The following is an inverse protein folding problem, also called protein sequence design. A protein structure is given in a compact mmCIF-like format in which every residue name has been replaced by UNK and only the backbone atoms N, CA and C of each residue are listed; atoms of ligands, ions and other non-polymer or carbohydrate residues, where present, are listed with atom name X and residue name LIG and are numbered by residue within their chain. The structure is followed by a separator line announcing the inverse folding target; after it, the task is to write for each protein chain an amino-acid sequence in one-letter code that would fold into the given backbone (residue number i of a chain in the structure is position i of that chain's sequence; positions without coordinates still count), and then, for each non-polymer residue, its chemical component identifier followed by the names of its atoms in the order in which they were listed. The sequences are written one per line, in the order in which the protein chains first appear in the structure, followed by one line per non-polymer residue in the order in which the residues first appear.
data_IF_756015718582
#
_entry.id   IF_756015718582
#
_cell.length_a   1.000
_cell.length_b   1.000
_cell.length_c   1.000
_cell.angle_alpha   90.00
_cell.angle_beta   90.00
_cell.angle_gamma   90.00
#
_symmetry.space_group_name_H-M   'P 1'
#
loop_
_entity.id
_entity.type
_entity.pdbx_description
1 polymer ?
#
# COMPACT_ATOMS: atom_id res chain seq x y z
N UNK A 1 70.21 -41.46 33.42
CA UNK A 1 69.85 -41.06 31.90
C UNK A 1 68.31 -40.41 32.32
N UNK A 2 68.10 -39.50 32.48
CA UNK A 2 66.76 -38.77 32.67
C UNK A 2 66.01 -38.39 31.82
N UNK A 3 64.85 -38.74 32.23
CA UNK A 3 63.50 -38.37 31.74
C UNK A 3 62.81 -36.90 31.97
N UNK A 4 62.73 -36.35 31.32
CA UNK A 4 62.57 -35.13 31.63
C UNK A 4 61.03 -35.04 31.12
N UNK A 5 60.21 -35.25 32.27
CA UNK A 5 58.93 -34.96 32.50
C UNK A 5 58.33 -33.52 31.86
N UNK A 6 57.94 -33.02 30.60
CA UNK A 6 57.11 -32.35 29.79
C UNK A 6 56.43 -31.87 30.51
N UNK A 7 55.93 -30.74 31.21
CA UNK A 7 54.91 -30.64 32.10
C UNK A 7 53.49 -30.31 30.83
N UNK A 8 52.06 -30.51 31.18
CA UNK A 8 51.37 -30.37 30.44
C UNK A 8 50.91 -28.99 29.97
N UNK A 9 51.16 -28.59 29.50
CA UNK A 9 50.73 -26.74 28.86
C UNK A 9 49.04 -26.90 29.40
N UNK A 10 49.09 -25.72 30.64
CA UNK A 10 47.77 -25.21 30.77
C UNK A 10 47.06 -24.33 30.17
N UNK A 11 46.38 -24.71 28.85
CA UNK A 11 45.62 -24.15 27.77
C UNK A 11 44.00 -23.56 28.82
N UNK A 12 44.28 -22.93 30.10
CA UNK A 12 43.44 -22.24 30.59
C UNK A 12 42.89 -20.97 29.52
N UNK A 13 41.97 -21.34 28.80
CA UNK A 13 41.57 -20.56 27.93
C UNK A 13 40.84 -18.96 28.84
N UNK A 14 41.44 -18.02 28.99
CA UNK A 14 41.04 -16.56 29.41
C UNK A 14 39.99 -16.43 29.71
N UNK A 15 38.77 -16.05 30.59
CA UNK A 15 37.68 -15.54 29.86
C UNK A 15 37.98 -14.02 29.27
N UNK A 16 37.44 -13.88 28.24
CA UNK A 16 37.65 -12.62 27.39
C UNK A 16 36.92 -11.72 28.27
N UNK A 17 37.51 -11.22 29.24
CA UNK A 17 36.36 -9.92 29.88
C UNK A 17 36.46 -8.74 29.20
N UNK A 18 35.56 -8.47 28.48
CA UNK A 18 34.36 -7.28 27.84
C UNK A 18 35.10 -5.76 28.36
N UNK A 19 36.03 -5.18 28.29
CA UNK A 19 35.86 -4.16 29.05
C UNK A 19 34.59 -3.32 29.25
N UNK A 20 34.80 -2.15 29.88
CA UNK A 20 33.33 -1.54 30.49
C UNK A 20 33.59 -0.58 29.19
N UNK A 21 34.29 -0.11 28.77
CA UNK A 21 33.93 0.98 27.33
C UNK A 21 33.05 0.14 26.29
N UNK A 22 33.54 -1.30 26.05
CA UNK A 22 33.16 -1.74 25.14
C UNK A 22 31.98 -2.37 25.57
N UNK A 23 30.97 -2.58 26.91
CA UNK A 23 30.00 -2.16 27.31
C UNK A 23 29.01 -1.13 26.85
N UNK A 24 29.83 -0.07 27.68
CA UNK A 24 28.92 1.32 27.24
C UNK A 24 29.01 1.59 25.80
N UNK A 25 29.86 1.49 24.98
CA UNK A 25 29.72 1.53 23.54
C UNK A 25 28.46 0.50 22.72
N UNK A 26 28.64 -0.55 23.21
CA UNK A 26 27.47 -1.23 22.94
C UNK A 26 25.77 -0.02 23.02
N UNK A 27 25.97 -0.55 24.89
CA UNK A 27 24.29 -0.13 25.28
C UNK A 27 23.94 1.65 24.65
N UNK A 28 25.36 2.05 23.85
CA UNK A 28 24.97 3.59 23.82
C UNK A 28 24.36 3.13 22.12
N UNK A 29 24.68 2.53 21.29
CA UNK A 29 24.82 2.02 20.14
C UNK A 29 23.12 1.26 20.12
N UNK A 30 22.67 0.43 21.44
CA UNK A 30 21.27 -0.20 21.02
C UNK A 30 20.30 0.93 21.51
N UNK A 31 20.68 1.88 23.00
CA UNK A 31 19.82 2.72 23.08
C UNK A 31 19.31 3.65 21.73
N UNK A 32 20.21 3.99 20.83
CA UNK A 32 20.42 5.33 19.98
C UNK A 32 19.24 4.17 18.91
N UNK A 33 20.07 3.23 18.79
CA UNK A 33 19.07 1.82 17.68
C UNK A 33 17.56 1.77 17.71
N UNK A 34 17.02 1.23 19.01
CA UNK A 34 15.52 1.32 19.64
C UNK A 34 15.30 2.67 20.01
N UNK A 35 15.55 4.12 20.36
CA UNK A 35 14.85 5.10 20.15
C UNK A 35 14.61 5.47 18.67
N UNK A 36 15.40 5.37 17.52
CA UNK A 36 15.10 5.21 16.35
C UNK A 36 14.05 4.52 15.42
N UNK A 37 13.51 3.66 16.11
CA UNK A 37 13.18 2.01 15.54
C UNK A 37 11.87 2.78 16.48
N UNK A 38 11.93 3.22 17.62
CA UNK A 38 10.13 3.34 18.00
C UNK A 38 9.94 4.68 17.28
N UNK A 39 11.09 5.59 16.88
CA UNK A 39 10.26 7.01 16.17
C UNK A 39 10.05 6.26 15.28
N UNK A 40 10.39 5.75 14.24
CA UNK A 40 9.62 5.19 13.05
C UNK A 40 8.13 4.40 13.01
N UNK A 41 8.64 3.53 14.17
CA UNK A 41 7.38 2.84 14.47
C UNK A 41 5.84 3.69 14.88
N UNK A 42 6.20 4.57 15.67
CA UNK A 42 5.46 5.82 15.95
C UNK A 42 4.92 6.22 15.08
N UNK A 43 5.75 6.83 13.80
CA UNK A 43 5.48 7.57 11.95
C UNK A 43 4.23 6.18 11.56
N UNK A 44 4.76 5.00 11.34
CA UNK A 44 4.38 4.21 10.73
C UNK A 44 3.09 4.06 11.07
N UNK A 45 2.59 3.85 12.21
CA UNK A 45 1.31 3.78 13.18
C UNK A 45 0.55 4.97 12.97
N UNK A 46 0.62 6.27 12.65
CA UNK A 46 0.53 6.93 12.80
C UNK A 46 -0.28 7.63 11.14
N UNK A 47 0.62 7.35 10.31
CA UNK A 47 0.66 7.84 9.45
C UNK A 47 -0.09 6.74 8.20
N UNK A 48 -0.99 5.45 9.00
CA UNK A 48 -2.01 4.78 8.53
C UNK A 48 -3.07 5.54 7.58
N UNK A 49 -3.04 4.59 6.15
CA UNK A 49 -4.04 5.18 5.82
C UNK A 49 -5.61 5.10 6.01
N UNK A 50 -6.37 5.47 6.61
CA UNK A 50 -7.74 5.13 7.13
C UNK A 50 -8.67 4.56 6.25
N UNK A 51 -9.45 3.63 6.81
CA UNK A 51 -10.21 2.80 5.79
C UNK A 51 -11.79 3.66 6.15
N UNK A 52 -12.10 4.09 5.23
CA UNK A 52 -13.32 4.62 5.16
C UNK A 52 -14.51 3.53 5.94
N UNK A 53 -15.64 3.83 6.79
CA UNK A 53 -16.84 2.93 6.82
C UNK A 53 -17.51 2.65 5.86
N UNK A 54 -17.69 4.07 4.97
CA UNK A 54 -18.17 4.17 3.32
C UNK A 54 -17.36 5.06 2.43
N UNK A 55 -17.77 4.41 1.08
CA UNK A 55 -17.33 5.18 -0.15
C UNK A 55 -18.45 5.62 -0.76
N UNK A 56 -18.89 7.14 -0.58
CA UNK A 56 -20.13 7.11 -1.42
C UNK A 56 -20.00 8.44 -2.67
N UNK A 57 -20.74 8.14 -3.68
CA UNK A 57 -21.12 9.32 -5.05
C UNK A 57 -21.44 10.56 -4.23
N UNK A 58 -21.08 11.31 -4.93
CA UNK A 58 -21.94 13.04 -4.56
C UNK A 58 -23.32 12.78 -4.42
N UNK A 59 -24.12 11.98 -5.37
CA UNK A 59 -25.45 11.88 -5.27
C UNK A 59 -25.85 11.20 -3.65
N UNK A 60 -24.63 10.81 -2.77
CA UNK A 60 -25.21 9.53 -1.62
C UNK A 60 -25.75 8.38 -2.07
N UNK A 61 -25.20 7.20 -3.11
CA UNK A 61 -24.86 6.62 -3.26
C UNK A 61 -24.03 5.57 -2.84
N UNK A 62 -24.44 4.96 -2.04
CA UNK A 62 -22.93 3.76 -1.56
C UNK A 62 -22.23 3.33 -2.95
N UNK A 63 -21.06 3.21 -3.02
CA UNK A 63 -20.12 2.42 -4.10
C UNK A 63 -19.64 1.17 -3.33
N UNK A 64 -19.37 1.25 -2.29
CA UNK A 64 -18.41 0.09 -1.16
C UNK A 64 -18.06 0.75 0.15
N UNK A 65 -18.20 -0.54 1.23
CA UNK A 65 -18.04 -0.15 2.33
C UNK A 65 -16.65 -0.89 3.09
N UNK A 66 -16.16 -0.24 4.36
CA UNK A 66 -15.13 -1.05 5.12
C UNK A 66 -15.15 -2.49 4.64
N UNK A 67 -16.05 -3.32 4.71
CA UNK A 67 -16.03 -4.91 4.91
C UNK A 67 -15.81 -4.90 3.34
N UNK A 68 -16.14 -3.68 2.25
CA UNK A 68 -16.07 -4.32 0.80
C UNK A 68 -14.43 -4.48 0.66
N UNK A 69 -13.69 -3.12 0.90
CA UNK A 69 -12.03 -3.26 1.84
C UNK A 69 -11.62 -3.80 1.65
N UNK A 70 -11.99 -4.57 2.91
CA UNK A 70 -11.05 -6.04 3.97
C UNK A 70 -11.19 -6.78 3.10
N UNK A 71 -12.46 -7.46 2.67
CA UNK A 71 -12.44 -8.86 1.84
C UNK A 71 -11.99 -8.24 0.71
N UNK A 72 -11.43 -6.96 -0.25
CA UNK A 72 -10.95 -7.20 -1.29
C UNK A 72 -9.09 -7.23 -0.56
N UNK A 73 -8.81 -7.06 0.38
CA UNK A 73 -7.52 -6.90 0.92
C UNK A 73 -7.30 -8.56 1.11
N UNK A 74 -7.90 -9.01 1.62
CA UNK A 74 -7.85 -10.87 1.98
C UNK A 74 -7.96 -11.62 1.15
N UNK A 75 -8.95 -11.10 -0.18
CA UNK A 75 -9.31 -11.78 -1.75
C UNK A 75 -7.52 -11.51 -2.13
N UNK A 76 -6.87 -10.65 -1.84
CA UNK A 76 -5.15 -10.24 -2.56
C UNK A 76 -4.69 -10.78 -1.66
N UNK A 77 -4.35 -10.65 -0.65
CA UNK A 77 -3.52 -11.65 0.42
C UNK A 77 -3.54 -13.51 -0.03
N UNK A 78 -4.81 -13.99 -0.08
CA UNK A 78 -5.05 -15.28 0.17
C UNK A 78 -5.25 -15.99 -1.36
N UNK A 79 -5.36 -15.32 -2.10
CA UNK A 79 -4.92 -15.21 -3.89
C UNK A 79 -3.30 -15.23 -4.25
N UNK A 80 -2.34 -14.77 -3.65
CA UNK A 80 -0.63 -14.72 -3.23
C UNK A 80 -0.62 -13.91 -4.77
N UNK A 81 -1.78 -12.64 -4.79
CA UNK A 81 -1.24 -11.77 -5.86
C UNK A 81 -0.25 -11.17 -5.46
N UNK A 82 -0.14 -10.44 -4.21
CA UNK A 82 1.48 -9.97 -4.13
C UNK A 82 2.72 -10.81 -4.30
N UNK A 83 2.79 -12.12 -4.90
CA UNK A 83 4.00 -12.63 -5.51
C UNK A 83 3.92 -12.34 -7.02
N UNK A 84 2.60 -11.68 -7.28
CA UNK A 84 2.68 -11.19 -9.20
C UNK A 84 2.45 -9.60 -9.14
N UNK A 85 1.79 -8.91 -8.52
CA UNK A 85 1.88 -7.48 -8.30
C UNK A 85 2.10 -7.02 -7.41
N UNK A 86 2.26 -5.94 -7.33
CA UNK A 86 2.07 -4.53 -5.87
C UNK A 86 1.10 -3.98 -5.84
N UNK A 87 0.86 -3.77 -4.11
CA UNK A 87 0.45 -2.60 -3.67
C UNK A 87 1.57 -1.32 -3.24
N UNK A 88 0.78 -0.40 -3.43
CA UNK A 88 2.17 0.92 -2.57
C UNK A 88 3.64 0.78 -3.00
N UNK A 89 3.37 0.01 -3.95
CA UNK A 89 4.98 -0.34 -4.20
C UNK A 89 5.60 -1.93 -3.87
N UNK A 90 4.52 -2.37 -2.56
CA UNK A 90 4.79 -3.49 -1.73
C UNK A 90 4.58 -4.73 -2.53
N UNK A 91 5.68 -5.30 -3.06
CA UNK A 91 5.32 -7.07 -3.66
C UNK A 91 5.70 -7.50 -4.90
N UNK A 92 5.21 -8.69 -5.66
CA UNK A 92 6.02 -9.01 -6.68
C UNK A 92 6.14 -7.69 -8.09
N UNK A 93 7.16 -8.18 -8.84
CA UNK A 93 7.56 -7.41 -10.29
C UNK A 93 6.57 -7.70 -11.22
N UNK A 94 5.84 -8.99 -11.56
CA UNK A 94 5.70 -9.27 -12.43
C UNK A 94 4.24 -8.58 -13.38
N UNK A 95 3.79 -8.33 -12.60
CA UNK A 95 2.31 -7.81 -12.56
C UNK A 95 2.45 -5.91 -12.56
N UNK A 96 1.47 -5.48 -12.52
CA UNK A 96 1.50 -4.04 -12.19
C UNK A 96 1.18 -3.81 -10.80
N UNK A 97 1.76 -2.68 -10.40
CA UNK A 97 1.31 -2.05 -9.05
C UNK A 97 0.23 -1.59 -9.05
N UNK A 98 -1.01 -2.38 -8.65
CA UNK A 98 -2.42 -2.09 -9.00
C UNK A 98 -3.21 -0.80 -8.08
N UNK A 99 -2.26 -0.31 -7.01
CA UNK A 99 -2.73 1.13 -6.17
C UNK A 99 -2.30 2.61 -7.89
N UNK A 100 -1.33 2.45 -8.62
CA UNK A 100 -1.00 3.17 -9.50
C UNK A 100 -1.74 3.02 -11.14
N UNK A 101 -1.73 1.53 -11.74
CA UNK A 101 -2.53 1.00 -11.99
C UNK A 101 -4.00 1.77 -12.18
N UNK A 102 -4.77 1.20 -10.92
CA UNK A 102 -5.82 2.21 -10.57
C UNK A 102 -5.92 3.12 -10.53
N UNK A 103 -5.18 4.18 -9.87
CA UNK A 103 -5.08 5.19 -10.33
C UNK A 103 -4.83 5.98 -11.71
N UNK A 104 -3.61 5.59 -12.74
CA UNK A 104 -3.42 5.85 -13.93
C UNK A 104 -4.61 5.72 -15.19
N UNK A 105 -5.30 5.06 -14.67
CA UNK A 105 -6.26 4.34 -15.46
C UNK A 105 -8.14 5.39 -14.96
N UNK A 106 -7.84 5.10 -13.80
CA UNK A 106 -8.70 6.17 -13.20
C UNK A 106 -8.79 7.81 -13.62
N UNK A 107 -7.43 8.26 -13.14
CA UNK A 107 -7.15 9.58 -14.00
C UNK A 107 -7.31 9.71 -15.32
N UNK A 108 -7.12 8.76 -16.31
CA UNK A 108 -6.83 8.83 -17.43
C UNK A 108 -8.84 8.91 -18.19
N UNK A 109 -9.55 8.27 -17.64
CA UNK A 109 -10.79 8.30 -17.79
C UNK A 109 -11.71 9.87 -17.20
N UNK A 110 -10.91 10.03 -16.08
CA UNK A 110 -11.84 11.30 -15.49
C UNK A 110 -11.23 12.59 -16.54
N UNK A 111 -9.83 12.47 -17.08
CA UNK A 111 -9.24 13.72 -18.01
C UNK A 111 -10.03 13.86 -19.01
N UNK A 112 -10.28 12.57 -19.27
CA UNK A 112 -10.97 12.48 -21.12
C UNK A 112 -12.33 13.02 -20.85
N UNK A 113 -13.49 12.56 -19.85
CA UNK A 113 -14.47 13.25 -19.46
C UNK A 113 -14.09 15.20 -19.60
N UNK A 114 -13.54 15.39 -18.96
CA UNK A 114 -12.96 16.96 -18.76
C UNK A 114 -12.62 17.27 -19.73
N UNK A 115 -11.96 16.61 -20.79
CA UNK A 115 -11.80 17.11 -22.55
C UNK A 115 -12.68 17.46 -23.13
N UNK A 116 -13.41 16.54 -22.90
CA UNK A 116 -14.80 16.14 -23.97
C UNK A 116 -15.76 17.06 -23.82
N UNK A 117 -15.68 17.56 -22.21
CA UNK A 117 -16.34 18.66 -21.51
C UNK A 117 -16.01 19.92 -21.79
N UNK A 118 -15.00 20.11 -22.94
CA UNK A 118 -14.33 21.84 -23.00
C UNK A 118 -14.12 22.14 -22.02
N UNK A 119 -13.78 21.50 -20.12
CA UNK A 119 -13.56 22.19 -19.15
C UNK A 119 -12.15 22.99 -19.45
N UNK A 120 -12.15 24.33 -18.50
CA UNK A 120 -10.68 25.23 -18.90
C UNK A 120 -9.72 24.75 -18.17
N UNK A 121 -8.53 24.60 -18.72
CA UNK A 121 -7.43 23.86 -17.67
C UNK A 121 -7.63 22.09 -17.18
N UNK A 122 -8.52 21.17 -18.15
CA UNK A 122 -8.57 20.23 -17.76
C UNK A 122 -7.62 19.40 -17.14
N UNK A 123 -6.41 19.46 -17.47
CA UNK A 123 -4.96 18.37 -16.57
C UNK A 123 -5.29 19.38 -15.28
N UNK A 124 -5.24 20.47 -14.76
CA UNK A 124 -4.93 20.99 -13.53
C UNK A 124 -5.73 20.55 -12.74
N UNK A 125 -7.12 20.62 -13.38
CA UNK A 125 -8.71 20.23 -12.66
C UNK A 125 -8.84 18.98 -12.38
N UNK A 126 -8.12 18.27 -13.07
CA UNK A 126 -8.48 16.57 -12.78
C UNK A 126 -7.54 16.55 -11.66
N UNK A 127 -5.96 16.75 -11.54
CA UNK A 127 -5.21 16.84 -11.46
C UNK A 127 -5.46 17.33 -9.11
N UNK A 128 -6.25 18.32 -9.59
CA UNK A 128 -6.94 18.98 -8.08
C UNK A 128 -8.36 18.03 -7.71
N UNK A 129 -8.60 17.61 -8.21
CA UNK A 129 -9.86 16.74 -8.06
C UNK A 129 -9.26 15.19 -7.50
N UNK A 130 -8.13 14.81 -7.68
CA UNK A 130 -7.47 13.75 -7.28
C UNK A 130 -6.25 14.20 -5.84
N UNK A 131 -6.04 15.05 -6.21
CA UNK A 131 -5.72 15.94 -4.93
C UNK A 131 -6.61 16.16 -3.78
N UNK A 132 -7.83 16.12 -3.72
CA UNK A 132 -8.97 16.96 -2.75
C UNK A 132 -9.24 15.81 -2.23
N UNK A 133 -8.70 15.93 -0.47
CA UNK A 133 -9.01 15.00 0.02
C UNK A 133 -10.68 15.31 0.51
N UNK A 134 -11.82 14.24 0.64
CA UNK A 134 -13.24 14.46 0.85
C UNK A 134 -13.11 13.17 2.05
N UNK A 135 -12.77 12.97 2.27
CA UNK A 135 -12.94 11.73 3.54
C UNK A 135 -12.98 13.04 4.92
N UNK A 136 -14.58 12.33 5.55
CA UNK A 136 -14.24 13.17 6.66
C UNK A 136 -14.56 12.47 8.00
N UNK A 137 -13.12 12.18 8.79
CA UNK A 137 -12.45 11.50 10.08
C UNK A 137 -13.52 11.13 11.46
N UNK A 138 -14.69 12.53 11.20
CA UNK A 138 -16.01 12.06 12.39
C UNK A 138 -17.08 11.06 11.98
N UNK A 139 -17.27 11.34 10.35
CA UNK A 139 -18.40 10.22 9.86
C UNK A 139 -17.90 8.92 9.48
N UNK A 140 -16.64 9.05 9.13
CA UNK A 140 -15.90 7.84 8.72
C UNK A 140 -16.74 7.83 7.04
N UNK A 141 -16.79 8.70 6.40
CA UNK A 141 -17.22 9.06 4.89
C UNK A 141 -16.59 9.51 4.29
N UNK A 142 -15.95 8.91 2.98
CA UNK A 142 -15.32 9.26 1.90
C UNK A 142 -16.22 9.49 0.34
N UNK A 143 -16.03 10.50 0.15
CA UNK A 143 -17.05 11.52 -1.09
C UNK A 143 -16.11 11.22 -2.02
N UNK A 144 -16.97 10.78 -3.30
CA UNK A 144 -16.12 10.31 -4.31
C UNK A 144 -16.81 11.56 -5.40
N UNK A 145 -15.75 12.37 -6.61
CA UNK A 145 -16.47 13.19 -7.03
C UNK A 145 -17.25 12.49 -8.38
N UNK A 146 -17.97 13.26 -9.24
CA UNK A 146 -18.90 12.91 -10.32
C UNK A 146 -17.96 11.58 -11.28
N UNK A 147 -16.92 12.13 -11.54
CA UNK A 147 -16.15 12.04 -12.48
C UNK A 147 -15.85 10.49 -11.96
N UNK A 148 -14.91 10.59 -10.61
CA UNK A 148 -14.13 9.31 -10.07
C UNK A 148 -15.15 8.53 -9.79
N UNK A 149 -16.65 8.71 -9.06
CA UNK A 149 -17.76 7.37 -9.48
C UNK A 149 -17.83 7.00 -10.68
N UNK A 150 -17.77 7.53 -11.57
CA UNK A 150 -17.77 6.84 -13.43
C UNK A 150 -16.91 5.74 -13.96
N UNK A 151 -15.56 6.88 -13.29
CA UNK A 151 -14.51 5.79 -13.71
C UNK A 151 -14.32 4.93 -12.23
N UNK A 152 -14.85 4.60 -11.12
CA UNK A 152 -15.23 3.31 -10.39
C UNK A 152 -16.13 2.37 -10.74
N UNK A 153 -17.19 2.89 -11.69
CA UNK A 153 -17.49 1.73 -12.14
C UNK A 153 -17.47 1.19 -13.35
N UNK A 154 -16.22 2.08 -14.12
CA UNK A 154 -15.54 1.67 -15.30
C UNK A 154 -14.73 0.64 -15.00
N UNK A 155 -13.93 0.79 -14.12
CA UNK A 155 -12.89 -0.06 -13.38
C UNK A 155 -13.35 -1.56 -12.77
N UNK A 156 -14.48 -1.30 -12.26
CA UNK A 156 -15.15 -2.95 -12.04
C UNK A 156 -15.34 -3.56 -12.95
N UNK A 157 -15.63 -3.02 -13.95
CA UNK A 157 -16.07 -4.11 -15.03
C UNK A 157 -14.38 -4.71 -16.16
N UNK A 158 -13.56 -3.10 -16.19
CA UNK A 158 -12.04 -3.54 -16.44
C UNK A 158 -11.79 -4.73 -15.17
N UNK A 159 -11.91 -4.66 -14.15
CA UNK A 159 -10.76 -5.78 -13.03
C UNK A 159 -11.34 -6.97 -13.21
N UNK A 160 -12.86 -7.12 -13.68
CA UNK A 160 -13.35 -7.74 -13.73
C UNK A 160 -13.38 -9.09 -14.50
N UNK A 161 -12.62 -8.29 -16.10
CA UNK A 161 -12.68 -8.79 -16.80
C UNK A 161 -11.31 -9.41 -17.18
N UNK A 162 -10.05 -8.34 -16.21
CA UNK A 162 -8.68 -8.55 -15.77
C UNK A 162 -8.36 -9.91 -15.43
N UNK A 163 -9.26 -10.10 -14.15
CA UNK A 163 -8.83 -11.40 -13.25
C UNK A 163 -9.80 -12.57 -13.59
N UNK A 164 -11.09 -12.42 -14.59
CA UNK A 164 -11.72 -13.49 -15.04
C UNK A 164 -11.19 -14.36 -16.24
N UNK A 165 -10.89 -13.39 -17.39
CA UNK A 165 -11.13 -13.72 -18.70
C UNK A 165 -9.63 -13.48 -19.87
N UNK A 166 -8.77 -12.73 -18.74
CA UNK A 166 -7.59 -12.66 -19.01
C UNK A 166 -6.17 -13.10 -18.98
N UNK A 167 -6.58 -13.57 -20.64
CA UNK A 167 -4.82 -15.00 -20.36
C UNK A 167 -3.58 -14.37 -20.41
N UNK A 168 -3.79 -13.29 -20.81
CA UNK A 168 -2.73 -12.49 -21.13
C UNK A 168 -1.61 -11.59 -20.10
N UNK A 169 -2.24 -11.93 -18.86
CA UNK A 169 -1.02 -11.58 -17.94
C UNK A 169 -0.16 -11.95 -17.71
N UNK A 170 0.81 -11.95 -17.52
CA UNK A 170 2.34 -12.17 -16.84
C UNK A 170 2.57 -12.86 -16.11
N UNK A 171 2.07 -14.25 -16.14
CA UNK A 171 2.38 -15.26 -14.93
C UNK A 171 1.10 -15.59 -13.75
N UNK A 172 -0.14 -14.36 -14.64
CA UNK A 172 -1.32 -14.48 -13.70
C UNK A 172 -2.08 -16.19 -14.31
N UNK A 173 -2.59 -17.14 -13.62
CA UNK A 173 -3.43 -17.64 -14.33
C UNK A 173 -4.24 -17.47 -14.89
N UNK A 174 -5.55 -17.66 -15.83
CA UNK A 174 -6.36 -17.45 -16.55
C UNK A 174 -7.55 -17.50 -15.80
N UNK A 175 -8.89 -17.00 -14.95
CA UNK A 175 -9.63 -17.12 -14.45
C UNK A 175 -8.93 -17.68 -13.03
N UNK A 176 -7.91 -16.66 -12.08
CA UNK A 176 -7.85 -17.16 -11.26
C UNK A 176 -9.21 -16.30 -10.16
N UNK A 177 -9.12 -15.72 -10.68
CA UNK A 177 -10.74 -15.24 -9.97
C UNK A 177 -12.03 -15.12 -10.70
N UNK A 178 -12.93 -16.18 -10.12
CA UNK A 178 -13.91 -16.84 -10.70
C UNK A 178 -14.94 -16.09 -10.68
N UNK A 179 -15.44 -15.16 -9.49
CA UNK A 179 -16.31 -15.10 -8.55
C UNK A 179 -16.13 -13.30 -9.30
N UNK A 180 -17.53 -12.53 -9.75
CA UNK A 180 -17.03 -11.02 -9.95
C UNK A 180 -17.37 -10.12 -8.46
N UNK A 181 -18.20 -10.89 -7.60
CA UNK A 181 -17.88 -10.08 -6.38
C UNK A 181 -16.47 -10.13 -5.82
N UNK A 182 -15.79 -11.29 -5.78
CA UNK A 182 -14.57 -11.15 -5.59
C UNK A 182 -13.62 -10.19 -6.44
N UNK A 183 -13.91 -9.80 -7.75
CA UNK A 183 -13.09 -9.14 -8.08
C UNK A 183 -13.34 -7.86 -8.09
N UNK A 184 -14.79 -7.24 -7.70
CA UNK A 184 -15.54 -5.97 -6.84
C UNK A 184 -14.43 -5.86 -5.65
N UNK A 185 -14.68 -6.83 -4.84
CA UNK A 185 -14.16 -6.37 -3.83
C UNK A 185 -12.62 -6.11 -3.91
N UNK A 186 -11.33 -6.63 -4.49
CA UNK A 186 -10.18 -6.33 -5.31
C UNK A 186 -10.32 -5.16 -6.09
N UNK A 187 -11.32 -4.84 -6.32
CA UNK A 187 -11.37 -3.24 -7.10
C UNK A 187 -11.45 -2.15 -6.09
N UNK A 188 -12.49 -2.65 -5.09
CA UNK A 188 -13.09 -1.45 -4.22
C UNK A 188 -11.51 -1.14 -3.22
N UNK A 189 -10.46 -2.25 -2.60
CA UNK A 189 -9.49 -2.03 -2.19
C UNK A 189 -8.38 -1.60 -3.24
N UNK A 190 -8.25 -1.56 -4.26
CA UNK A 190 -7.36 -0.76 -4.93
C UNK A 190 -7.90 0.70 -5.52
N UNK A 191 -9.61 0.98 -5.71
CA UNK A 191 -9.81 2.27 -5.31
C UNK A 191 -9.42 3.01 -3.85
N UNK A 192 -9.55 2.21 -2.85
CA UNK A 192 -9.22 3.24 -1.41
C UNK A 192 -7.81 2.94 -1.67
N UNK A 193 -6.47 2.23 -1.83
CA UNK A 193 -5.02 2.44 -2.05
C UNK A 193 -5.24 3.69 -2.92
N UNK A 194 -5.75 3.65 -4.28
CA UNK A 194 -5.65 4.90 -4.70
C UNK A 194 -6.17 6.29 -4.50
N UNK A 195 -6.95 6.20 -3.84
CA UNK A 195 -7.12 7.31 -3.11
C UNK A 195 -6.47 7.69 -2.00
N UNK A 196 -5.45 7.30 -0.97
CA UNK A 196 -4.47 7.06 -0.27
C UNK A 196 -3.64 7.70 -0.26
N UNK A 197 -2.95 7.41 -2.33
CA UNK A 197 -1.96 7.39 -2.00
C UNK A 197 -2.37 8.97 -3.40
N UNK A 198 -3.06 9.49 -3.75
CA UNK A 198 -3.34 10.37 -4.13
C UNK A 198 -3.62 11.51 -3.97
N UNK A 199 -4.62 11.40 -2.35
CA UNK A 199 -5.33 12.94 -1.97
C UNK A 199 -4.34 13.46 -0.47
N UNK A 200 -4.56 14.59 -0.63
CA UNK A 200 -3.15 15.61 -0.13
C UNK A 200 -3.70 15.28 1.21
N UNK A 201 -3.46 14.85 2.61
CA UNK A 201 -3.46 14.60 3.88
C UNK A 201 -2.26 15.20 4.56
N UNK A 202 -2.64 16.65 4.99
CA UNK A 202 -1.95 17.08 5.59
C UNK A 202 -1.16 16.74 7.68
N UNK A 203 -0.30 16.25 7.76
CA UNK A 203 0.40 15.52 9.01
C UNK A 203 0.69 14.80 8.08
N UNK A 204 0.30 13.97 7.22
CA UNK A 204 0.72 12.71 7.10
C UNK A 204 1.70 12.45 5.86
N UNK A 205 2.87 11.50 5.35
CA UNK A 205 4.03 11.66 4.89
C UNK A 205 3.77 10.68 3.86
N UNK A 206 2.79 10.29 3.69
CA UNK A 206 2.49 9.15 2.44
C UNK A 206 1.98 9.54 1.35
N UNK A 207 2.31 11.56 1.04
CA UNK A 207 1.62 11.58 -0.24
C UNK A 207 2.90 10.94 -1.02
N UNK A 208 3.25 9.87 -1.41
CA UNK A 208 4.09 8.64 -2.10
C UNK A 208 4.36 9.52 -3.68
N UNK A 209 3.36 10.58 -4.33
CA UNK A 209 3.55 11.10 -5.34
C UNK A 209 3.49 12.40 -5.29
N UNK A 210 4.99 12.85 -5.33
CA UNK A 210 6.05 13.89 -5.59
C UNK A 210 5.83 13.58 -7.34
N UNK A 211 4.55 13.94 -8.36
CA UNK A 211 5.06 13.53 -9.52
C UNK A 211 4.24 14.44 -9.99
#
# INVERSE_FOLDING_TARGET
MGDEGKKPEDTRRRPMVVSKGWVQGIALVMILGFTVMGILAYHTYNDSIPIPDKVVSTTGEVLFTHDDIVAGQEAFNNRGLMEYGSIVGHGGYLGPDFTADYLRRAATLTLDVRIKARENQPHQANIKDWRTNRYDSRTGVLVLSRQQTAAYHHLVSYYTTYFGKNSHNLGLLAHDIKDPAQARHLTDFFAWTAWGAAADRPGHSLSLIHI
#
